data_IF_152271222168
#
_entry.id   IF_152271222168
#
_cell.length_a   1.000
_cell.length_b   1.000
_cell.length_c   1.000
_cell.angle_alpha   90.00
_cell.angle_beta   90.00
_cell.angle_gamma   90.00
#
_symmetry.space_group_name_H-M   'P 1'
#
loop_
_entity.id
_entity.type
_entity.pdbx_description
1 polymer ?
#
# COMPACT_ATOMS: atom_id res chain seq x y z
N UNK A 1 24.08 16.12 7.77
CA UNK A 1 22.45 15.96 7.55
C UNK A 1 22.38 16.37 6.35
N UNK A 2 21.94 15.44 6.06
CA UNK A 2 21.14 15.63 4.43
C UNK A 2 20.20 14.71 4.02
N UNK A 3 18.99 14.30 5.05
CA UNK A 3 18.12 13.12 4.17
C UNK A 3 17.31 13.27 3.19
N UNK A 4 17.38 12.76 2.15
CA UNK A 4 16.80 13.56 0.74
C UNK A 4 14.95 13.57 1.05
N UNK A 5 14.73 13.43 2.14
CA UNK A 5 13.50 13.17 2.40
C UNK A 5 13.21 12.54 3.53
N UNK A 6 11.29 13.15 4.09
CA UNK A 6 10.81 13.00 5.29
C UNK A 6 9.88 11.41 5.04
N UNK A 7 10.08 11.13 6.41
CA UNK A 7 8.96 10.06 6.53
C UNK A 7 7.34 10.27 6.67
N UNK A 8 6.24 9.75 5.57
CA UNK A 8 5.34 9.68 5.79
C UNK A 8 4.40 9.35 6.68
N UNK A 9 3.41 10.40 7.30
CA UNK A 9 2.21 9.84 8.80
C UNK A 9 1.20 10.60 8.45
N UNK A 10 -0.24 9.42 8.88
CA UNK A 10 -1.07 10.15 8.96
C UNK A 10 -1.66 10.54 10.43
N UNK A 11 -1.77 11.83 10.38
CA UNK A 11 -2.32 12.51 11.75
C UNK A 11 -3.96 12.57 11.71
N UNK A 12 -4.69 12.41 12.66
CA UNK A 12 -6.02 12.28 12.84
C UNK A 12 -6.53 14.12 13.60
N UNK A 13 -6.75 14.33 13.10
CA UNK A 13 -7.72 15.74 13.45
C UNK A 13 -8.56 15.69 14.59
N UNK A 14 -8.54 15.90 16.32
CA UNK A 14 -9.39 16.72 16.69
C UNK A 14 -9.76 15.30 17.20
N UNK A 15 -11.13 15.19 17.78
CA UNK A 15 -11.87 13.41 17.93
C UNK A 15 -11.50 12.12 16.71
N UNK A 16 -11.10 12.85 15.57
CA UNK A 16 -11.47 11.44 15.01
C UNK A 16 -9.64 10.34 15.48
N UNK A 17 -10.72 9.16 14.77
CA UNK A 17 -8.89 7.78 15.00
C UNK A 17 -8.77 7.59 14.10
N UNK A 18 -7.69 7.40 13.48
CA UNK A 18 -6.57 7.17 12.62
C UNK A 18 -7.09 5.76 11.60
N UNK A 19 -7.50 4.77 12.36
CA UNK A 19 -8.08 3.52 12.15
C UNK A 19 -9.74 3.74 11.17
N UNK A 20 -10.20 4.96 11.31
CA UNK A 20 -11.66 5.19 10.62
C UNK A 20 -11.67 5.50 9.02
N UNK A 21 -9.85 6.00 8.80
CA UNK A 21 -10.04 6.43 7.53
C UNK A 21 -9.71 5.73 6.50
N UNK A 22 -10.41 6.46 5.45
CA UNK A 22 -10.80 4.76 4.32
C UNK A 22 -9.18 5.02 3.38
N UNK A 23 -9.56 3.89 2.55
CA UNK A 23 -8.33 3.51 2.08
C UNK A 23 -8.52 4.69 0.61
N UNK A 24 -9.72 5.10 0.00
CA UNK A 24 -10.36 5.88 -0.93
C UNK A 24 -9.87 7.50 -0.30
N UNK A 25 -10.21 7.74 0.75
CA UNK A 25 -9.83 8.84 1.47
C UNK A 25 -8.28 9.32 1.22
N UNK A 26 -7.31 8.36 2.00
CA UNK A 26 -5.83 8.63 1.21
C UNK A 26 -5.49 8.46 0.30
N UNK A 27 -6.03 7.75 -0.79
CA UNK A 27 -5.54 7.71 -2.09
C UNK A 27 -6.06 9.12 -2.77
N UNK A 28 -7.17 10.18 -2.35
CA UNK A 28 -7.27 11.38 -2.61
C UNK A 28 -6.41 12.54 -2.81
N UNK A 29 -5.46 12.07 -1.13
CA UNK A 29 -4.87 12.98 -0.19
C UNK A 29 -3.18 13.03 -0.74
N UNK A 30 -2.67 11.98 -1.26
CA UNK A 30 -1.08 11.68 -1.79
C UNK A 30 -0.99 11.98 -2.94
N UNK A 31 -0.47 12.12 -3.28
CA UNK A 31 0.33 12.32 -4.75
C UNK A 31 0.08 11.20 -6.09
N UNK A 32 0.00 12.00 -6.70
CA UNK A 32 -0.85 10.95 -7.94
C UNK A 32 0.42 9.67 -7.86
N UNK A 33 1.91 9.62 -7.83
CA UNK A 33 2.46 8.79 -7.84
C UNK A 33 2.60 7.75 -7.20
N UNK A 34 2.20 8.20 -5.42
CA UNK A 34 1.73 7.46 -4.74
C UNK A 34 0.26 6.30 -4.69
N UNK A 35 -0.19 7.53 -5.37
CA UNK A 35 -2.00 7.06 -5.39
C UNK A 35 -1.88 5.76 -6.60
N UNK A 36 -0.99 5.76 -7.17
CA UNK A 36 -1.02 4.59 -8.60
C UNK A 36 -0.31 3.66 -7.98
N UNK A 37 0.45 3.83 -7.04
CA UNK A 37 0.85 2.26 -6.25
C UNK A 37 -0.47 1.45 -4.89
N UNK A 38 -1.78 2.00 -5.30
CA UNK A 38 -2.84 1.34 -4.67
C UNK A 38 -3.18 1.10 -5.70
N UNK A 39 -3.50 -0.26 -5.61
CA UNK A 39 -3.71 -1.47 -6.87
C UNK A 39 -4.65 -2.75 -6.09
N UNK A 40 -5.78 -3.55 -6.74
CA UNK A 40 -6.18 -4.83 -6.69
C UNK A 40 -5.90 -5.55 -7.46
N UNK A 41 -4.98 -6.44 -7.14
CA UNK A 41 -4.79 -7.95 -7.71
C UNK A 41 -5.76 -9.13 -7.53
N UNK A 42 -6.51 -9.18 -8.28
CA UNK A 42 -7.48 -9.88 -8.92
C UNK A 42 -7.38 -11.34 -9.29
N UNK A 43 -6.97 -12.56 -8.44
CA UNK A 43 -6.39 -13.77 -9.13
C UNK A 43 -7.66 -14.74 -8.28
N UNK A 44 -8.79 -15.84 -9.77
CA UNK A 44 -9.22 -16.27 -9.31
C UNK A 44 -8.94 -17.51 -8.98
N UNK A 45 -7.79 -18.09 -9.65
CA UNK A 45 -7.75 -19.17 -10.28
C UNK A 45 -7.03 -20.49 -8.88
N UNK A 46 -5.76 -19.70 -8.58
CA UNK A 46 -4.97 -20.49 -7.57
C UNK A 46 -4.87 -20.93 -6.24
N UNK A 47 -6.65 -20.39 -5.94
CA UNK A 47 -6.70 -20.06 -3.98
C UNK A 47 -5.93 -19.34 -3.59
N UNK A 48 -6.04 -18.89 -2.42
CA UNK A 48 -5.46 -17.82 -1.13
C UNK A 48 -4.11 -17.56 -1.80
N UNK A 49 -3.39 -16.27 -1.70
CA UNK A 49 -2.15 -16.08 -2.41
C UNK A 49 -1.29 -15.49 -1.33
N UNK A 50 0.33 -15.77 -1.47
CA UNK A 50 1.55 -15.60 -0.89
C UNK A 50 1.62 -14.33 -1.95
N UNK A 51 2.20 -12.82 -1.35
CA UNK A 51 3.08 -12.00 -1.65
C UNK A 51 4.21 -11.90 -1.02
N UNK A 52 5.35 -12.02 -1.60
CA UNK A 52 6.83 -11.57 -1.07
C UNK A 52 7.24 -10.66 -2.71
N UNK A 53 8.33 -9.45 -1.80
CA UNK A 53 8.87 -8.60 -2.59
C UNK A 53 10.30 -8.85 -2.32
N UNK A 54 11.20 -8.22 -3.26
CA UNK A 54 12.81 -7.99 -3.48
C UNK A 54 12.65 -7.06 -2.32
N UNK A 55 14.16 -7.06 -1.67
CA UNK A 55 14.54 -6.06 -0.51
C UNK A 55 14.33 -5.09 -1.27
N UNK A 56 15.09 -4.18 -2.25
CA UNK A 56 14.22 -3.19 -2.84
C UNK A 56 13.19 -2.31 -3.37
N UNK A 57 12.35 -3.62 -2.81
CA UNK A 57 10.39 -3.02 -3.48
C UNK A 57 10.27 -3.54 -5.52
N UNK A 58 11.28 -3.16 -5.75
CA UNK A 58 10.99 -3.37 -7.02
C UNK A 58 10.55 -4.33 -8.17
N UNK A 59 10.37 -5.42 -7.66
CA UNK A 59 9.66 -6.91 -8.10
C UNK A 59 8.61 -7.13 -6.65
N UNK A 60 8.04 -7.75 -7.21
CA UNK A 60 6.86 -8.90 -6.32
C UNK A 60 6.56 -9.75 -6.69
N UNK A 61 6.28 -11.12 -6.47
CA UNK A 61 6.02 -12.57 -6.84
C UNK A 61 4.65 -12.76 -5.68
N UNK A 62 3.78 -13.29 -6.52
CA UNK A 62 2.70 -14.08 -6.03
C UNK A 62 2.17 -15.01 -6.30
N UNK A 63 2.42 -15.97 -5.48
CA UNK A 63 2.29 -16.84 -5.55
C UNK A 63 0.78 -18.10 -4.88
N UNK A 64 -0.02 -18.72 -5.79
CA UNK A 64 -1.16 -19.44 -5.15
C UNK A 64 -1.01 -20.55 -4.74
N UNK A 65 -2.27 -20.94 -3.56
CA UNK A 65 -1.55 -21.67 -2.76
C UNK A 65 -1.92 -23.36 -3.25
N UNK A 66 -2.50 -23.32 -4.58
CA UNK A 66 -2.79 -24.28 -5.64
C UNK A 66 -1.56 -24.69 -6.76
N UNK A 67 -0.87 -23.91 -6.73
CA UNK A 67 0.30 -23.89 -7.79
C UNK A 67 0.80 -22.61 -8.28
#
# INVERSE_FOLDING_TARGET
WLMPSEGGYLEAEGVEKTWRIKQEAIAREVDILSSRNQYDIMLPELGPYTLDFTSSGRYMAAAGCKG
#
